data_IF_521431541293
#
_entry.id   IF_521431541293
#
_cell.length_a   1.000
_cell.length_b   1.000
_cell.length_c   1.000
_cell.angle_alpha   90.00
_cell.angle_beta   90.00
_cell.angle_gamma   90.00
#
_symmetry.space_group_name_H-M   'P 1'
#
loop_
_entity.id
_entity.type
_entity.pdbx_description
1 polymer ?
#
# COMPACT_ATOMS: atom_id res chain seq x y z
N UNK A 1 4.25 -8.81 -8.47
CA UNK A 1 4.52 -7.65 -8.55
C UNK A 1 5.59 -7.83 -6.81
N UNK A 2 6.51 -6.63 -7.94
CA UNK A 2 7.51 -6.45 -6.23
C UNK A 2 6.98 -5.07 -5.71
N UNK A 3 7.84 -5.07 -4.57
CA UNK A 3 7.12 -3.64 -3.48
C UNK A 3 6.94 -2.65 -4.33
N UNK A 4 8.94 -2.68 -5.25
CA UNK A 4 8.88 -1.30 -6.41
C UNK A 4 8.28 -1.22 -6.98
N UNK A 5 7.84 -2.36 -7.92
CA UNK A 5 6.68 -2.36 -9.23
C UNK A 5 5.32 -2.02 -8.59
N UNK A 6 5.00 -2.43 -7.09
CA UNK A 6 3.67 -1.95 -6.76
C UNK A 6 4.09 -0.21 -6.13
N UNK A 7 4.78 0.29 -5.90
CA UNK A 7 5.17 1.52 -5.09
C UNK A 7 5.02 2.04 -6.91
N UNK A 8 5.70 1.72 -7.99
CA UNK A 8 5.45 2.89 -9.05
C UNK A 8 4.28 2.72 -10.05
N UNK A 9 3.61 1.52 -9.98
CA UNK A 9 1.99 1.44 -10.25
C UNK A 9 1.20 2.38 -9.85
N UNK A 10 1.30 2.46 -8.01
CA UNK A 10 0.88 3.55 -7.40
C UNK A 10 1.30 4.68 -7.78
N UNK A 11 2.27 5.12 -7.82
CA UNK A 11 2.37 6.42 -8.30
C UNK A 11 2.38 7.06 -9.19
N UNK A 12 2.02 6.44 -10.59
CA UNK A 12 1.40 6.22 -11.70
C UNK A 12 -0.22 6.81 -11.56
N UNK A 13 -0.98 5.72 -11.00
CA UNK A 13 -2.82 6.38 -10.83
C UNK A 13 -2.73 7.27 -9.98
N UNK A 14 -1.30 7.51 -9.11
CA UNK A 14 -1.94 9.06 -8.29
C UNK A 14 -1.80 10.02 -9.17
N UNK A 15 -0.50 10.29 -9.94
CA UNK A 15 0.15 10.97 -11.68
C UNK A 15 -1.41 11.09 -12.16
N UNK A 16 -2.13 10.34 -12.44
CA UNK A 16 -3.30 10.03 -13.34
C UNK A 16 -4.42 10.91 -12.95
N UNK A 17 -4.52 10.43 -11.37
CA UNK A 17 -5.53 10.61 -11.04
C UNK A 17 -5.42 12.52 -10.27
N UNK A 18 -4.15 12.70 -10.05
CA UNK A 18 -4.29 14.40 -10.23
C UNK A 18 -4.33 15.38 -11.45
N UNK A 19 -4.03 14.53 -12.82
CA UNK A 19 -4.26 15.20 -13.73
C UNK A 19 -5.74 15.49 -14.21
N UNK A 20 -6.68 14.05 -13.55
CA UNK A 20 -7.63 14.17 -14.03
C UNK A 20 -8.87 15.33 -13.41
N UNK A 21 -7.91 15.16 -12.14
CA UNK A 21 -8.80 16.17 -11.08
C UNK A 21 -8.31 17.98 -12.18
N UNK A 22 -6.98 18.31 -12.12
CA UNK A 22 -7.17 19.17 -12.83
C UNK A 22 -7.76 19.88 -14.38
N UNK A 23 -7.51 18.33 -15.20
CA UNK A 23 -8.63 18.71 -16.23
C UNK A 23 -10.11 18.72 -16.48
N UNK A 24 -10.55 18.43 -15.04
CA UNK A 24 -11.93 18.07 -15.32
C UNK A 24 -12.79 18.87 -14.52
N UNK A 25 -12.13 19.09 -13.35
CA UNK A 25 -12.92 20.51 -12.34
C UNK A 25 -13.52 21.47 -13.31
N UNK A 26 -14.38 22.20 -12.87
CA UNK A 26 -15.09 23.58 -13.26
C UNK A 26 -14.55 24.45 -12.65
N UNK A 27 -14.70 26.30 -12.56
CA UNK A 27 -13.79 26.71 -12.18
C UNK A 27 -13.93 27.28 -10.65
N UNK A 28 -15.57 25.96 -10.18
CA UNK A 28 -15.36 26.07 -8.17
C UNK A 28 -14.75 24.84 -7.90
N UNK A 29 -13.68 24.37 -8.80
CA UNK A 29 -13.09 23.38 -8.22
C UNK A 29 -13.84 21.74 -8.07
N UNK A 30 -14.90 21.63 -8.75
CA UNK A 30 -16.41 20.94 -8.68
C UNK A 30 -16.22 19.88 -9.52
N UNK A 31 -16.28 18.73 -9.65
CA UNK A 31 -16.48 17.54 -10.48
C UNK A 31 -17.76 17.33 -10.91
N UNK A 32 -18.06 17.10 -11.53
CA UNK A 32 -19.46 16.45 -12.44
C UNK A 32 -19.59 14.97 -11.73
N UNK A 33 -21.14 14.55 -11.34
CA UNK A 33 -21.18 13.24 -11.21
C UNK A 33 -20.40 12.26 -11.64
N UNK A 34 -20.69 12.30 -12.70
CA UNK A 34 -19.56 10.89 -13.54
C UNK A 34 -18.59 11.47 -13.50
N UNK A 35 -17.53 12.61 -13.16
CA UNK A 35 -16.42 12.54 -12.95
C UNK A 35 -15.41 12.67 -11.37
N UNK A 36 -16.86 12.44 -10.53
CA UNK A 36 -16.52 12.03 -9.39
C UNK A 36 -16.06 10.83 -9.34
N UNK A 37 -17.43 10.01 -10.09
CA UNK A 37 -17.00 8.42 -9.65
C UNK A 37 -15.92 7.92 -10.48
N UNK A 38 -15.33 8.57 -11.57
CA UNK A 38 -13.81 8.06 -12.13
C UNK A 38 -13.31 8.47 -11.56
N UNK A 39 -12.93 9.07 -10.56
CA UNK A 39 -12.05 9.97 -9.68
C UNK A 39 -11.95 8.64 -8.79
N UNK A 40 -12.94 8.29 -8.28
CA UNK A 40 -13.16 7.40 -6.98
C UNK A 40 -12.95 6.24 -7.04
N UNK A 41 -12.88 5.67 -8.80
CA UNK A 41 -12.50 4.57 -8.74
C UNK A 41 -10.29 4.54 -8.99
N UNK A 42 -10.05 5.85 -9.35
CA UNK A 42 -8.47 6.14 -9.18
C UNK A 42 -8.39 6.04 -7.93
N UNK A 43 -9.09 6.84 -7.14
CA UNK A 43 -8.16 6.03 -5.58
C UNK A 43 -8.41 5.11 -5.10
N UNK A 44 -9.84 4.27 -5.03
CA UNK A 44 -9.69 3.02 -4.69
C UNK A 44 -8.62 2.00 -5.26
N UNK A 45 -8.02 2.44 -6.21
CA UNK A 45 -7.03 1.59 -6.85
C UNK A 45 -5.48 2.04 -6.02
N UNK A 46 -5.48 3.01 -5.68
CA UNK A 46 -4.76 3.77 -5.17
C UNK A 46 -4.62 2.80 -3.56
N UNK A 47 -5.62 2.87 -2.97
CA UNK A 47 -5.80 2.04 -1.71
C UNK A 47 -5.72 0.59 -1.97
N UNK A 48 -6.51 -0.14 -2.95
CA UNK A 48 -5.57 -1.23 -3.07
C UNK A 48 -4.42 -1.68 -3.42
N UNK A 49 -3.86 -0.37 -3.85
CA UNK A 49 -2.04 -0.65 -4.22
C UNK A 49 -1.42 -0.90 -3.07
N UNK A 50 -2.12 0.27 -1.76
CA UNK A 50 -0.99 0.96 -0.85
C UNK A 50 -1.42 -0.40 -0.05
N UNK A 51 -2.77 -1.47 0.19
CA UNK A 51 -3.19 -2.37 0.69
C UNK A 51 -2.11 -3.61 0.21
N UNK A 52 -1.91 -3.93 -0.97
CA UNK A 52 -1.01 -4.67 -1.36
C UNK A 52 0.63 -4.55 -0.77
N UNK A 53 0.89 -3.25 -0.93
CA UNK A 53 2.41 -3.08 -0.45
C UNK A 53 2.28 -3.37 0.99
N UNK A 54 1.52 -2.98 1.67
CA UNK A 54 1.77 -3.29 3.41
C UNK A 54 1.71 -4.69 3.39
N UNK A 55 0.99 -5.56 2.73
CA UNK A 55 0.57 -7.26 2.84
C UNK A 55 2.36 -7.63 2.60
N UNK A 56 2.74 -6.87 1.50
CA UNK A 56 4.24 -7.45 1.29
C UNK A 56 5.22 -6.99 1.91
N UNK A 57 5.17 -6.04 2.81
CA UNK A 57 5.71 -5.82 3.46
C UNK A 57 6.02 -6.46 4.72
N UNK A 58 4.82 -6.84 5.39
CA UNK A 58 4.53 -7.66 6.57
C UNK A 58 5.07 -9.11 5.98
N UNK A 59 4.71 -9.91 4.72
CA UNK A 59 5.25 -10.70 4.61
C UNK A 59 6.49 -10.87 4.62
N UNK A 60 7.39 -10.02 3.89
CA UNK A 60 8.81 -10.00 3.70
C UNK A 60 9.34 -9.52 5.44
N UNK A 61 9.10 -9.21 6.28
CA UNK A 61 9.53 -8.58 7.39
C UNK A 61 9.19 -10.12 8.21
N UNK A 62 7.95 -10.79 8.05
CA UNK A 62 8.05 -12.20 8.47
C UNK A 62 8.64 -13.35 8.40
N UNK A 63 8.66 -13.55 6.86
CA UNK A 63 9.91 -14.32 6.44
C UNK A 63 11.18 -13.93 6.95
N UNK A 64 11.42 -12.66 6.89
CA UNK A 64 12.90 -12.04 7.69
C UNK A 64 13.06 -13.06 9.17
N UNK A 65 12.12 -12.77 9.63
CA UNK A 65 12.20 -12.90 11.02
C UNK A 65 12.19 -14.71 10.87
N UNK A 66 11.07 -15.39 10.43
CA UNK A 66 11.36 -16.75 10.18
C UNK A 66 12.31 -17.75 10.07
N UNK A 67 13.17 -17.28 9.04
CA UNK A 67 14.19 -17.60 8.44
C UNK A 67 15.60 -17.03 9.46
N UNK A 68 15.77 -16.23 10.39
CA UNK A 68 17.22 -16.20 11.13
C UNK A 68 17.02 -17.42 11.93
N UNK A 69 17.95 -17.44 12.62
CA UNK A 69 18.73 -18.90 12.89
C UNK A 69 18.00 -18.78 14.60
N UNK A 70 17.84 -19.60 15.09
CA UNK A 70 17.41 -19.63 16.49
C UNK A 70 18.27 -19.73 17.14
N UNK A 71 19.21 -18.99 17.25
CA UNK A 71 20.30 -20.00 17.83
C UNK A 71 20.64 -18.75 18.98
N UNK A 72 19.35 -17.78 19.18
CA UNK A 72 19.57 -17.18 20.88
C UNK A 72 18.79 -17.64 22.04
N UNK A 73 19.75 -17.49 22.83
CA UNK A 73 18.98 -17.89 24.24
C UNK A 73 18.05 -18.15 24.28
N UNK A 74 16.76 -18.87 24.27
CA UNK A 74 15.60 -18.33 24.87
C UNK A 74 15.27 -18.09 26.21
N UNK A 75 15.37 -16.50 26.16
CA UNK A 75 15.27 -16.46 27.48
C UNK A 75 14.05 -15.72 26.86
N UNK A 76 13.96 -16.20 27.64
CA UNK A 76 13.59 -15.58 27.48
C UNK A 76 12.75 -15.03 26.61
N UNK A 77 12.82 -14.95 26.79
CA UNK A 77 12.58 -14.57 26.28
C UNK A 77 11.31 -14.50 26.10
N UNK A 78 11.19 -14.83 26.24
CA UNK A 78 10.40 -14.75 25.68
C UNK A 78 9.96 -14.87 25.11
N UNK A 79 9.89 -14.73 25.69
CA UNK A 79 8.49 -15.31 24.76
C UNK A 79 8.07 -14.57 24.51
N UNK A 80 8.44 -14.67 24.91
CA UNK A 80 7.77 -14.69 24.64
C UNK A 80 6.88 -14.80 23.95
N UNK A 81 6.80 -14.87 24.43
CA UNK A 81 6.35 -15.75 24.45
C UNK A 81 6.22 -16.00 24.40
N UNK A 82 6.25 -15.80 24.24
CA UNK A 82 6.09 -16.29 24.00
C UNK A 82 6.30 -17.17 22.94
N UNK A 83 6.33 -17.09 23.62
CA UNK A 83 6.37 -17.59 23.03
C UNK A 83 6.07 -17.85 22.96
N UNK A 84 6.37 -17.76 23.72
CA UNK A 84 6.45 -17.98 23.09
C UNK A 84 5.99 -18.49 23.62
#
# INVERSE_FOLDING_TARGET
MTIQELMEKRAKVWEAAKNFVDTHENENSVLSAEDTVTYERMEAEIEDLTKAIDRRRKAEEREKELSQPVNQPLTGKPYSGKQE
#
